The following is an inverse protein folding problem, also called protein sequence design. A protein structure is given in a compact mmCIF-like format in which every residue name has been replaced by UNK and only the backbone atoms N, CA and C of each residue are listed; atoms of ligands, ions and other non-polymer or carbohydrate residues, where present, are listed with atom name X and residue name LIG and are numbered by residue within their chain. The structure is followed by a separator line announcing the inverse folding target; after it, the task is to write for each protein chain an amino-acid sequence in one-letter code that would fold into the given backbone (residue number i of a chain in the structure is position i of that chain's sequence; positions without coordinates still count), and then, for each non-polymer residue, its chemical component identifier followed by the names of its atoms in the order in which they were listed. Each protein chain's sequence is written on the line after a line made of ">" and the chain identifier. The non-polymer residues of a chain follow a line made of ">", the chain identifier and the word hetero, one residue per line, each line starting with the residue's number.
data_IF_230373833373
#
_entry.id   IF_230373833373
#
_cell.length_a   1.000
_cell.length_b   1.000
_cell.length_c   1.000
_cell.angle_alpha   90.00
_cell.angle_beta   90.00
_cell.angle_gamma   90.00
#
_symmetry.space_group_name_H-M   'P 1'
#
loop_
_entity.id
_entity.type
_entity.pdbx_description
1 polymer ?
#
# COMPACT_ATOMS: atom_id res chain seq x y z
N UNK A 1 3.65 -15.24 -5.69
CA UNK A 1 2.26 -14.77 -4.92
C UNK A 1 1.34 -14.64 -5.59
N UNK A 2 -0.20 -14.98 -4.90
CA UNK A 2 -1.25 -14.90 -5.17
C UNK A 2 -1.83 -14.12 -6.27
N UNK A 3 -2.42 -13.70 -6.93
CA UNK A 3 -2.92 -13.07 -8.07
C UNK A 3 -4.26 -13.22 -7.71
N UNK A 4 -4.99 -12.08 -7.71
CA UNK A 4 -6.61 -12.44 -7.89
C UNK A 4 -7.54 -11.42 -8.78
N UNK A 5 -8.39 -12.07 -9.96
CA UNK A 5 -8.97 -10.96 -10.27
C UNK A 5 -10.17 -10.40 -9.81
N UNK A 6 -10.35 -9.14 -10.29
CA UNK A 6 -11.51 -8.22 -9.76
C UNK A 6 -11.94 -7.87 -11.02
N UNK A 7 -13.02 -7.57 -11.58
CA UNK A 7 -13.69 -6.66 -13.20
C UNK A 7 -12.43 -7.05 -14.27
N UNK A 8 -12.30 -8.54 -14.11
CA UNK A 8 -11.23 -8.68 -15.29
C UNK A 8 -9.86 -8.39 -15.16
N UNK A 9 -9.54 -7.44 -14.58
CA UNK A 9 -8.15 -7.05 -13.88
C UNK A 9 -7.65 -7.96 -13.12
N UNK A 10 -5.68 -8.10 -12.87
CA UNK A 10 -5.51 -8.56 -12.17
C UNK A 10 -5.02 -7.92 -11.16
N UNK A 11 -4.90 -8.33 -9.66
CA UNK A 11 -4.44 -7.54 -8.84
C UNK A 11 -3.74 -8.63 -7.75
N UNK A 12 -2.80 -7.85 -7.42
CA UNK A 12 -1.79 -8.63 -6.58
C UNK A 12 -1.79 -8.36 -5.24
N UNK A 13 -2.23 -9.26 -4.51
CA UNK A 13 -2.67 -8.97 -2.86
C UNK A 13 -1.03 -8.13 -2.09
N UNK A 14 -1.62 -7.12 -1.31
CA UNK A 14 -0.06 -6.62 -0.95
C UNK A 14 -0.39 -7.78 0.83
N UNK A 15 0.73 -7.46 0.42
CA UNK A 15 1.22 -8.15 2.22
C UNK A 15 0.85 -7.58 3.02
N UNK A 16 1.24 -8.37 4.00
CA UNK A 16 1.08 -7.43 5.23
C UNK A 16 1.93 -6.13 5.49
N UNK A 17 1.27 -4.93 6.03
CA UNK A 17 1.51 -4.10 6.00
C UNK A 17 1.98 -3.25 7.25
N UNK A 18 1.92 -4.46 7.92
CA UNK A 18 2.98 -4.37 9.61
C UNK A 18 3.72 -5.43 9.49
N UNK A 19 5.33 -5.22 10.04
CA UNK A 19 6.08 -5.68 10.47
C UNK A 19 5.54 -6.99 10.96
N UNK A 20 5.98 -8.59 10.42
CA UNK A 20 5.66 -9.68 11.27
C UNK A 20 6.86 -9.80 12.64
N UNK A 21 6.25 -10.14 14.17
CA UNK A 21 7.63 -10.04 14.52
C UNK A 21 8.34 -10.77 15.04
N UNK A 22 8.51 -11.72 14.13
CA UNK A 22 9.17 -12.51 13.43
C UNK A 22 10.15 -12.42 12.52
N UNK A 23 9.81 -11.39 11.98
CA UNK A 23 10.57 -10.70 10.72
C UNK A 23 11.07 -9.08 10.17
N UNK A 24 11.83 -8.94 10.21
CA UNK A 24 12.83 -7.46 9.83
C UNK A 24 11.87 -6.97 9.01
N UNK A 25 11.13 -5.90 8.87
CA UNK A 25 10.41 -4.93 7.98
C UNK A 25 11.32 -4.93 6.71
N UNK A 26 10.18 -5.23 5.29
CA UNK A 26 10.29 -4.99 4.02
C UNK A 26 9.57 -3.77 3.07
N UNK A 27 10.06 -2.99 2.16
CA UNK A 27 9.28 -2.48 1.45
C UNK A 27 8.53 -0.81 2.39
N UNK A 28 7.09 -1.36 2.38
CA UNK A 28 5.92 -0.77 2.65
C UNK A 28 5.97 -0.87 4.49
N UNK A 29 6.26 -1.72 5.36
CA UNK A 29 6.46 -2.12 6.29
C UNK A 29 7.35 -1.08 7.06
N UNK A 30 8.31 -0.51 6.51
CA UNK A 30 9.15 0.23 6.52
C UNK A 30 8.92 1.37 7.12
N UNK A 31 7.91 1.97 6.26
CA UNK A 31 7.51 3.32 6.99
C UNK A 31 6.91 3.39 8.33
N UNK A 32 6.79 2.25 8.90
CA UNK A 32 5.87 1.74 10.33
C UNK A 32 7.25 1.24 11.82
N UNK A 33 8.25 1.44 11.32
CA UNK A 33 9.71 1.57 12.25
C UNK A 33 9.13 2.84 12.76
N UNK A 34 9.49 3.07 13.98
CA UNK A 34 9.36 4.49 15.27
C UNK A 34 10.57 5.43 14.31
N UNK A 35 12.27 4.61 14.46
CA UNK A 35 13.24 5.77 14.33
C UNK A 35 13.62 5.97 12.87
N UNK A 36 13.32 7.32 12.03
CA UNK A 36 13.48 7.47 10.82
C UNK A 36 14.89 7.11 10.33
N UNK A 37 15.55 7.13 10.86
CA UNK A 37 17.52 6.47 10.98
C UNK A 37 17.68 5.55 10.95
N UNK A 38 16.41 4.22 11.36
CA UNK A 38 16.23 2.74 11.15
C UNK A 38 15.76 2.43 9.75
N UNK A 39 14.76 3.53 9.53
CA UNK A 39 14.09 2.98 8.19
C UNK A 39 15.04 3.09 7.15
N UNK A 40 15.98 4.45 7.16
CA UNK A 40 17.04 4.37 5.94
C UNK A 40 18.02 3.56 6.60
N UNK A 41 18.27 3.37 7.67
CA UNK A 41 19.45 1.77 7.66
C UNK A 41 19.03 0.36 7.28
N UNK A 42 17.49 0.12 7.35
CA UNK A 42 16.71 -1.20 7.18
C UNK A 42 16.74 -0.89 5.17
N UNK A 43 16.11 0.28 4.45
CA UNK A 43 16.50 0.63 3.16
C UNK A 43 17.47 0.19 2.47
N UNK A 44 19.03 0.83 3.28
CA UNK A 44 20.12 0.42 2.79
C UNK A 44 20.17 -1.41 2.52
N UNK A 45 19.77 -1.85 4.01
CA UNK A 45 20.05 -3.21 3.96
C UNK A 45 19.60 -4.19 3.19
N UNK A 46 17.93 -3.45 2.55
CA UNK A 46 17.39 -4.17 1.32
C UNK A 46 18.19 -3.62 0.38
N UNK A 47 18.61 -2.52 -0.47
CA UNK A 47 19.45 -2.18 -1.07
C UNK A 47 20.55 -1.47 -1.13
N UNK A 48 21.85 -2.93 -0.89
CA UNK A 48 22.97 -2.18 -0.55
C UNK A 48 23.92 -1.50 -1.21
N UNK A 49 23.41 -0.30 -2.13
CA UNK A 49 24.03 0.19 -3.17
C UNK A 49 23.54 1.66 -2.79
N UNK A 50 22.90 1.83 -2.14
CA UNK A 50 22.35 2.89 -1.53
C UNK A 50 22.97 3.74 -0.19
N UNK A 51 23.34 4.67 -0.37
CA UNK A 51 24.21 6.12 0.53
C UNK A 51 23.55 6.15 1.67
N UNK A 52 23.41 5.53 2.96
CA UNK A 52 22.31 5.89 4.12
C UNK A 52 21.91 7.40 3.77
N UNK A 53 23.27 8.10 3.92
CA UNK A 53 22.73 9.57 4.52
C UNK A 53 21.97 10.11 3.06
N UNK A 54 21.89 9.56 1.68
CA UNK A 54 21.25 10.04 0.48
C UNK A 54 19.57 9.28 0.98
N UNK A 55 19.61 8.38 1.76
CA UNK A 55 18.61 7.55 1.74
C UNK A 55 17.70 8.45 2.70
N UNK A 56 18.14 8.81 3.42
CA UNK A 56 17.86 9.97 4.76
C UNK A 56 17.30 10.70 4.32
N UNK A 57 18.08 11.93 3.69
CA UNK A 57 17.95 12.78 3.45
C UNK A 57 16.80 13.35 2.01
N UNK A 58 16.54 11.35 1.14
CA UNK A 58 14.99 11.76 0.27
C UNK A 58 13.91 11.28 1.30
N UNK A 59 14.02 9.98 2.29
CA UNK A 59 12.99 10.10 2.96
C UNK A 59 12.43 10.90 3.76
N UNK A 60 13.09 12.01 4.06
CA UNK A 60 13.09 13.61 4.87
C UNK A 60 12.17 14.56 4.07
N UNK A 61 13.11 14.75 2.58
CA UNK A 61 12.41 15.62 1.89
C UNK A 61 10.52 15.06 1.63
N UNK A 62 11.16 13.56 1.39
CA UNK A 62 8.98 13.02 0.95
C UNK A 62 8.32 13.19 2.20
N UNK A 63 8.67 13.34 3.42
CA UNK A 63 8.00 13.10 4.96
C UNK A 63 7.72 14.44 4.86
N UNK A 64 8.45 15.66 4.31
CA UNK A 64 7.82 17.00 4.43
C UNK A 64 7.00 17.34 3.46
N UNK A 65 6.92 16.90 2.08
CA UNK A 65 6.26 17.64 0.83
C UNK A 65 5.16 16.79 0.54
N UNK A 66 5.04 15.47 0.76
CA UNK A 66 4.45 14.19 0.20
C UNK A 66 3.04 13.61 1.21
N UNK A 67 1.61 14.58 1.11
CA UNK A 67 0.82 14.43 1.46
C UNK A 67 0.32 13.18 1.28
N UNK A 68 0.58 12.23 0.66
CA UNK A 68 0.18 10.71 0.95
C UNK A 68 1.06 10.10 1.68
N UNK A 69 2.29 10.41 2.44
CA UNK A 69 3.01 9.27 3.09
C UNK A 69 2.19 9.76 4.87
N UNK A 70 1.89 10.81 4.86
CA UNK A 70 1.47 11.33 6.26
C UNK A 70 0.10 10.55 6.45
N UNK A 71 -0.74 10.84 5.59
CA UNK A 71 -2.32 9.82 5.13
C UNK A 71 -1.47 8.45 5.51
N UNK A 72 -0.93 7.75 5.04
CA UNK A 72 -0.50 6.42 5.04
C UNK A 72 0.02 6.42 6.56
N UNK A 73 0.94 7.13 7.08
CA UNK A 73 1.29 6.84 8.51
C UNK A 73 0.27 6.96 9.22
N UNK A 74 -0.47 8.02 8.74
CA UNK A 74 -1.58 8.12 10.02
C UNK A 74 -2.69 6.88 10.34
N UNK A 75 -2.17 5.80 9.91
CA UNK A 75 -3.34 4.63 9.37
C UNK A 75 -3.36 4.11 10.58
N UNK A 76 -1.57 4.06 11.47
CA UNK A 76 -0.91 3.45 12.44
C UNK A 76 -1.82 3.71 14.02
N UNK A 77 -2.23 5.15 13.58
CA UNK A 77 -3.49 5.34 15.26
C UNK A 77 -4.71 5.02 15.31
N UNK A 78 -5.06 4.30 14.27
CA UNK A 78 -6.24 3.58 13.38
C UNK A 78 -6.41 2.77 13.71
N UNK A 79 -5.41 1.92 14.78
CA UNK A 79 -4.79 0.85 15.11
C UNK A 79 -6.01 -0.01 16.09
N UNK A 80 -6.67 -1.10 15.62
CA UNK A 80 -7.74 -1.57 16.35
C UNK A 80 -9.49 -1.44 15.61
N UNK A 81 -9.52 -0.32 14.57
CA UNK A 81 -10.76 -0.59 14.17
C UNK A 81 -10.87 -1.41 13.17
N UNK A 82 -11.93 -2.42 13.46
CA UNK A 82 -12.69 -3.39 12.14
C UNK A 82 -13.22 -2.72 11.28
N UNK A 83 -12.19 -2.88 10.10
CA UNK A 83 -13.03 -2.23 9.02
C UNK A 83 -13.62 -3.42 8.29
N UNK A 84 -14.92 -3.34 8.01
CA UNK A 84 -15.34 -4.32 6.71
C UNK A 84 -15.34 -3.66 5.65
N UNK A 85 -15.24 -4.33 4.42
CA UNK A 85 -15.57 -3.71 2.99
C UNK A 85 -16.94 -4.49 3.03
N UNK A 86 -18.36 -4.10 2.64
CA UNK A 86 -18.96 -4.52 2.28
C UNK A 86 -19.26 -4.48 0.62
N UNK A 87 -19.49 -5.18 -0.24
CA UNK A 87 -19.34 -5.01 -1.70
C UNK A 87 -21.41 -5.54 -1.70
N UNK A 88 -22.12 -5.00 -2.26
CA UNK A 88 -22.92 -4.77 -2.76
C UNK A 88 -23.07 -4.83 -3.98
N UNK A 89 -23.06 -6.43 -4.59
CA UNK A 89 -23.14 -6.54 -6.00
C UNK A 89 -24.87 -6.54 -6.50
N UNK A 90 -25.63 -5.61 -5.98
CA UNK A 90 -26.69 -5.81 -6.14
C UNK A 90 -27.64 -4.23 -6.32
N UNK A 91 -26.17 -3.47 -5.47
CA UNK A 91 -26.51 -1.88 -5.65
C UNK A 91 -26.30 -1.29 -6.50
N UNK A 92 -27.34 -0.21 -6.98
CA UNK A 92 -27.02 0.58 -8.60
C UNK A 92 -27.24 1.70 -7.70
N UNK A 93 -26.35 2.64 -8.02
CA UNK A 93 -26.19 3.99 -7.72
C UNK A 93 -27.12 4.81 -8.03
N UNK A 94 -27.60 6.03 -7.23
CA UNK A 94 -28.54 6.48 -7.72
C UNK A 94 -28.66 7.59 -8.90
N UNK A 95 -29.18 6.93 -10.47
CA UNK A 95 -28.39 8.01 -11.13
C UNK A 95 -27.95 7.13 -12.36
N UNK A 96 -27.05 6.42 -11.96
CA UNK A 96 -26.28 5.22 -13.17
C UNK A 96 -27.00 4.13 -13.65
N UNK A 97 -27.03 4.06 -15.26
CA UNK A 97 -28.13 2.82 -15.67
C UNK A 97 -27.02 1.79 -15.41
N UNK A 98 -28.11 0.40 -14.94
CA UNK A 98 -27.60 -0.48 -14.69
C UNK A 98 -26.56 -1.29 -15.12
N UNK A 99 -26.06 -1.04 -16.42
CA UNK A 99 -25.13 -2.17 -17.19
C UNK A 99 -23.65 -1.31 -17.32
N UNK A 100 -23.22 -1.25 -16.57
CA UNK A 100 -21.02 -1.60 -16.70
C UNK A 100 -21.21 -2.73 -17.18
N UNK A 101 -21.15 -2.65 -18.45
CA UNK A 101 -21.40 -3.96 -19.33
C UNK A 101 -19.77 -3.74 -19.99
N UNK A 102 -18.87 -4.73 -19.50
CA UNK A 102 -17.56 -5.00 -19.94
C UNK A 102 -17.81 -6.10 -20.96
N UNK A 103 -18.25 -5.77 -22.37
CA UNK A 103 -18.42 -6.78 -23.12
C UNK A 103 -16.88 -6.80 -23.57
N UNK A 104 -16.05 -8.11 -23.82
CA UNK A 104 -15.25 -8.28 -24.59
C UNK A 104 -15.10 -7.27 -26.47
N UNK A 105 -14.64 -6.58 -26.59
CA UNK A 105 -14.46 -6.22 -28.26
C UNK A 105 -13.95 -6.11 -28.72
N UNK A 106 -13.48 -7.58 -28.48
CA UNK A 106 -12.29 -8.37 -29.77
C UNK A 106 -12.38 -9.55 -28.85
N UNK A 107 -12.16 -10.60 -30.26
CA UNK A 107 -12.68 -11.77 -30.43
C UNK A 107 -11.00 -12.02 -30.31
N UNK A 108 -10.41 -13.37 -29.68
CA UNK A 108 -9.09 -13.79 -30.01
C UNK A 108 -8.91 -14.63 -31.05
#
# INVERSE_FOLDING_TARGET
>A
MPTFKVQDRVYHRIGSIFPCPAKKPEFLQIYFIDSNTEQAEQRCKIVQQVKQDLAFKLQDMLQRNNSYIKSFKSVIKKRGLDFRIIIHAEKVLPGEHSRGFNEPTTSE
#
